data_IF_281392054414
#
_entry.id   IF_281392054414
#
_cell.length_a   1.000
_cell.length_b   1.000
_cell.length_c   1.000
_cell.angle_alpha   90.00
_cell.angle_beta   90.00
_cell.angle_gamma   90.00
#
_symmetry.space_group_name_H-M   'P 1'
#
loop_
_entity.id
_entity.type
_entity.pdbx_description
1 polymer ?
#
# COMPACT_ATOMS: atom_id res chain seq x y z
N UNK A 1 3.83 -2.71 -22.68
CA UNK A 1 2.96 -4.00 -22.25
C UNK A 1 3.62 -4.97 -22.46
N UNK A 2 3.80 -6.47 -22.12
CA UNK A 2 4.07 -7.58 -23.17
C UNK A 2 3.18 -8.02 -23.64
N UNK A 3 4.00 -8.59 -25.09
CA UNK A 3 2.75 -9.23 -25.98
C UNK A 3 2.62 -10.70 -25.08
N UNK A 4 1.81 -11.34 -25.84
CA UNK A 4 1.45 -12.54 -25.55
C UNK A 4 2.31 -13.75 -25.63
N UNK A 5 3.11 -13.68 -26.88
CA UNK A 5 4.48 -14.51 -26.73
C UNK A 5 5.14 -13.89 -25.56
N UNK A 6 5.95 -13.02 -25.31
CA UNK A 6 6.69 -12.90 -24.24
C UNK A 6 6.54 -13.05 -22.71
N UNK A 7 4.92 -12.90 -22.87
CA UNK A 7 4.22 -14.02 -21.38
C UNK A 7 4.50 -15.07 -21.34
N UNK A 8 4.36 -16.23 -22.57
CA UNK A 8 4.55 -17.29 -22.48
C UNK A 8 6.01 -17.60 -22.79
N UNK A 9 7.03 -17.29 -23.16
CA UNK A 9 8.48 -17.10 -22.88
C UNK A 9 8.86 -17.15 -21.68
N UNK A 10 8.35 -16.01 -20.81
CA UNK A 10 8.88 -16.35 -19.55
C UNK A 10 8.39 -17.10 -18.69
N UNK A 11 7.40 -17.14 -19.02
CA UNK A 11 6.27 -18.96 -18.24
C UNK A 11 7.58 -19.66 -17.68
N UNK A 12 8.52 -20.29 -18.55
CA UNK A 12 9.57 -21.53 -17.71
C UNK A 12 10.12 -20.90 -16.75
N UNK A 13 10.86 -19.55 -16.55
CA UNK A 13 11.05 -18.91 -15.44
C UNK A 13 10.40 -18.66 -14.45
N UNK A 14 9.20 -18.02 -14.60
CA UNK A 14 8.43 -18.10 -13.37
C UNK A 14 8.36 -18.95 -12.21
N UNK A 15 7.80 -20.39 -13.44
CA UNK A 15 7.90 -21.39 -12.98
C UNK A 15 8.62 -22.31 -11.96
N UNK A 16 10.06 -21.75 -12.62
CA UNK A 16 11.15 -22.07 -12.17
C UNK A 16 11.32 -21.44 -10.52
N UNK A 17 10.99 -19.97 -10.45
CA UNK A 17 11.08 -19.13 -9.45
C UNK A 17 10.14 -19.72 -8.51
N UNK A 18 9.01 -20.20 -8.62
CA UNK A 18 7.62 -20.83 -7.89
C UNK A 18 7.63 -22.30 -7.38
N UNK A 19 8.80 -22.87 -8.02
CA UNK A 19 9.10 -24.36 -7.05
C UNK A 19 9.34 -24.52 -5.83
N UNK A 20 8.70 -25.99 -5.56
CA UNK A 20 8.54 -26.10 -4.07
C UNK A 20 9.52 -25.52 -2.53
N UNK A 21 11.07 -25.15 -3.23
CA UNK A 21 11.69 -24.60 -2.30
C UNK A 21 12.23 -23.06 -2.95
N UNK A 22 11.44 -22.81 -3.84
CA UNK A 22 11.48 -21.73 -4.94
C UNK A 22 12.12 -20.40 -4.34
N UNK A 23 12.40 -18.90 -4.64
CA UNK A 23 12.61 -17.83 -4.14
C UNK A 23 10.96 -16.81 -4.14
N UNK A 24 10.91 -17.59 -4.33
CA UNK A 24 8.88 -16.61 -4.48
C UNK A 24 8.28 -17.49 -3.80
N UNK A 25 8.70 -18.54 -2.88
CA UNK A 25 7.69 -19.09 -1.75
C UNK A 25 7.46 -18.28 -0.59
N UNK A 26 6.07 -18.41 -0.16
CA UNK A 26 5.53 -17.75 0.87
C UNK A 26 7.05 -17.49 2.21
N UNK A 27 7.63 -18.84 2.53
CA UNK A 27 8.35 -19.16 3.64
C UNK A 27 9.67 -19.06 3.08
N UNK A 28 10.33 -18.75 1.74
CA UNK A 28 11.33 -18.25 1.04
C UNK A 28 12.39 -17.19 2.06
N UNK A 29 13.70 -17.51 2.43
CA UNK A 29 14.13 -16.32 2.94
C UNK A 29 14.43 -15.21 2.74
N UNK A 30 13.97 -14.38 1.47
CA UNK A 30 13.69 -13.02 1.24
C UNK A 30 12.26 -12.95 1.28
N UNK A 31 11.45 -13.99 1.68
CA UNK A 31 9.94 -13.59 2.12
C UNK A 31 9.76 -12.22 3.34
N UNK A 32 9.46 -11.25 2.82
CA UNK A 32 9.35 -9.82 3.51
C UNK A 32 8.99 -10.05 5.26
N UNK A 33 8.19 -11.54 5.60
CA UNK A 33 7.83 -11.55 6.66
C UNK A 33 9.32 -12.97 7.36
N UNK A 34 10.23 -12.80 6.40
CA UNK A 34 11.54 -13.84 7.25
C UNK A 34 12.30 -12.59 7.03
N UNK A 35 12.81 -11.49 6.75
CA UNK A 35 13.58 -10.57 6.89
C UNK A 35 13.86 -10.40 7.87
N UNK A 36 14.83 -10.02 8.92
CA UNK A 36 14.72 -9.84 10.15
C UNK A 36 15.38 -8.45 10.40
N UNK A 37 15.35 -7.71 9.38
CA UNK A 37 15.04 -6.09 9.46
C UNK A 37 13.82 -5.59 10.37
N UNK A 38 12.86 -6.09 9.38
CA UNK A 38 11.51 -5.74 9.89
C UNK A 38 10.98 -7.07 10.30
N UNK A 39 11.11 -8.32 10.55
CA UNK A 39 10.11 -8.81 11.29
C UNK A 39 11.18 -9.44 12.45
N UNK A 40 10.97 -10.50 14.02
CA UNK A 40 11.50 -11.06 14.44
C UNK A 40 10.66 -12.45 14.37
N UNK A 41 11.20 -13.78 14.91
CA UNK A 41 10.46 -14.41 15.10
C UNK A 41 10.03 -14.99 17.01
N UNK A 42 8.98 -14.86 17.68
CA UNK A 42 8.77 -15.12 18.78
C UNK A 42 7.92 -16.19 18.63
N UNK A 43 8.27 -17.14 19.24
CA UNK A 43 7.52 -18.82 19.70
C UNK A 43 7.18 -19.51 17.81
N UNK A 44 8.17 -18.81 17.32
CA UNK A 44 7.86 -19.29 15.97
C UNK A 44 7.02 -18.53 14.93
N UNK A 45 6.43 -17.54 15.62
CA UNK A 45 5.17 -16.43 14.64
C UNK A 45 6.24 -15.12 14.36
N UNK A 46 6.08 -14.48 13.16
CA UNK A 46 6.61 -13.47 12.73
C UNK A 46 6.25 -12.29 13.65
N UNK A 47 6.77 -11.91 14.03
CA UNK A 47 6.26 -10.12 15.21
C UNK A 47 7.19 -9.04 14.27
N UNK A 48 6.14 -8.07 14.17
CA UNK A 48 7.26 -7.17 13.18
C UNK A 48 7.79 -6.15 14.07
N UNK A 49 9.49 -5.33 13.98
CA UNK A 49 9.68 -4.71 14.89
C UNK A 49 9.20 -3.23 15.07
N UNK A 50 9.90 -2.82 16.33
CA UNK A 50 9.48 -1.38 16.50
C UNK A 50 9.28 -0.62 15.42
N UNK A 51 9.84 -0.42 14.07
CA UNK A 51 10.03 0.21 13.38
C UNK A 51 9.06 -0.27 12.18
N UNK A 52 9.10 -1.17 11.93
CA UNK A 52 8.33 -1.90 11.12
C UNK A 52 6.85 -1.84 11.65
N UNK A 53 6.17 -1.72 13.13
CA UNK A 53 5.07 -1.48 13.06
C UNK A 53 4.62 -0.30 13.28
N UNK A 54 5.57 1.07 13.49
CA UNK A 54 5.31 2.41 13.08
C UNK A 54 4.93 2.88 11.95
N UNK A 55 5.54 2.01 10.98
CA UNK A 55 5.38 2.05 9.45
C UNK A 55 3.65 1.57 9.22
N UNK A 56 3.98 0.62 9.84
CA UNK A 56 2.01 0.00 9.69
C UNK A 56 1.15 1.00 9.93
N UNK A 57 1.45 1.05 10.99
CA UNK A 57 0.87 2.35 11.42
C UNK A 57 0.82 3.76 10.76
N UNK A 58 1.64 4.31 10.76
CA UNK A 58 1.43 5.56 9.65
C UNK A 58 0.70 4.99 8.37
N UNK A 59 0.83 3.98 7.73
CA UNK A 59 0.13 3.32 6.10
C UNK A 59 -1.61 3.47 6.32
N UNK A 60 -1.21 2.55 7.34
CA UNK A 60 -3.11 2.57 7.93
C UNK A 60 -3.82 4.12 8.39
N UNK A 61 -2.68 5.25 9.28
CA UNK A 61 -3.18 6.58 9.69
C UNK A 61 -3.68 7.18 7.85
N UNK A 62 -2.82 6.76 7.60
CA UNK A 62 -2.79 7.52 5.81
C UNK A 62 -4.04 7.24 4.65
N UNK A 63 -3.90 5.92 5.01
CA UNK A 63 -5.62 5.53 4.19
C UNK A 63 -6.71 5.51 4.99
N UNK A 64 -6.43 5.97 5.99
CA UNK A 64 -7.97 6.22 6.51
C UNK A 64 -8.23 7.68 6.66
N UNK A 65 -7.07 8.45 7.05
CA UNK A 65 -7.11 10.12 6.55
C UNK A 65 -7.35 10.37 5.05
N UNK A 66 -7.64 9.86 4.15
CA UNK A 66 -7.58 9.72 2.92
C UNK A 66 -8.87 10.18 1.90
N UNK A 67 -9.71 9.22 2.84
CA UNK A 67 -11.20 9.25 2.61
C UNK A 67 -12.24 9.66 4.37
N UNK A 68 -12.36 11.07 4.77
CA UNK A 68 -12.89 11.32 5.99
C UNK A 68 -14.48 10.83 6.07
N UNK A 69 -15.17 11.14 4.43
CA UNK A 69 -16.32 10.83 4.14
C UNK A 69 -17.30 9.20 3.94
N UNK A 70 -16.34 8.63 4.66
CA UNK A 70 -16.99 7.43 4.48
C UNK A 70 -18.01 7.28 5.44
N UNK A 71 -19.68 6.58 5.10
CA UNK A 71 -20.58 6.02 5.49
C UNK A 71 -20.09 5.46 6.80
N UNK A 72 -20.93 5.53 7.98
CA UNK A 72 -20.86 4.55 9.38
C UNK A 72 -21.45 3.61 9.24
N UNK A 73 -22.36 2.90 8.45
CA UNK A 73 -23.73 2.42 8.03
C UNK A 73 -23.55 1.03 8.10
N UNK A 74 -22.59 0.71 9.03
CA UNK A 74 -21.73 -1.10 9.09
C UNK A 74 -22.64 -1.92 7.36
N UNK A 75 -22.61 -1.29 6.07
CA UNK A 75 -22.99 -1.63 5.47
C UNK A 75 -21.33 -2.26 4.31
N UNK A 76 -21.47 -3.35 3.82
CA UNK A 76 -20.20 -3.78 3.26
C UNK A 76 -20.11 -4.62 1.63
N UNK A 77 -19.55 -4.49 0.58
CA UNK A 77 -20.08 -5.18 -0.76
C UNK A 77 -18.43 -6.08 -0.43
N UNK A 78 -18.76 -6.89 -0.98
CA UNK A 78 -17.51 -8.57 -0.58
C UNK A 78 -17.58 -8.86 -2.47
N UNK A 79 -16.93 -8.95 -3.41
CA UNK A 79 -16.59 -8.86 -4.70
C UNK A 79 -15.78 -10.11 -4.43
N UNK A 80 -15.99 -11.49 -5.16
CA UNK A 80 -15.16 -12.52 -5.11
C UNK A 80 -15.36 -13.40 -6.49
N UNK A 81 -14.68 -14.02 -6.84
CA UNK A 81 -14.33 -14.40 -8.08
C UNK A 81 -12.78 -14.67 -8.71
N UNK A 82 -12.44 -15.91 -9.59
CA UNK A 82 -11.03 -15.63 -9.94
C UNK A 82 -10.46 -14.53 -10.43
N UNK A 83 -9.16 -14.65 -10.35
CA UNK A 83 -8.35 -13.82 -11.25
C UNK A 83 -8.91 -13.13 -12.37
N UNK A 84 -8.77 -11.97 -13.11
CA UNK A 84 -8.96 -11.71 -14.62
C UNK A 84 -10.94 -12.01 -14.82
N UNK A 85 -11.41 -12.61 -14.01
CA UNK A 85 -12.61 -12.36 -14.20
C UNK A 85 -13.67 -10.86 -14.43
N UNK A 86 -12.57 -10.04 -14.60
CA UNK A 86 -13.27 -8.57 -14.78
C UNK A 86 -14.35 -7.69 -13.47
N UNK A 87 -13.45 -8.13 -12.02
CA UNK A 87 -14.03 -7.73 -10.84
C UNK A 87 -13.63 -6.08 -10.78
N UNK A 88 -12.56 -5.61 -11.93
CA UNK A 88 -12.76 -4.11 -11.97
C UNK A 88 -14.43 -3.24 -12.40
N UNK A 89 -14.24 -4.15 -13.62
CA UNK A 89 -15.46 -3.64 -14.87
C UNK A 89 -16.53 -3.39 -13.63
N UNK A 90 -16.83 -4.92 -12.99
CA UNK A 90 -18.32 -4.40 -12.30
C UNK A 90 -18.39 -3.46 -10.81
N UNK A 91 -16.95 -3.49 -10.69
CA UNK A 91 -16.55 -2.73 -9.47
C UNK A 91 -17.26 -0.90 -10.22
N UNK A 92 -16.48 -0.77 -11.49
CA UNK A 92 -16.72 0.60 -11.72
C UNK A 92 -18.37 0.83 -11.98
N UNK A 93 -18.84 -0.08 -12.11
CA UNK A 93 -20.24 -0.13 -12.37
C UNK A 93 -21.35 0.14 -11.52
N UNK A 94 -20.79 -0.60 -10.49
CA UNK A 94 -21.51 -0.64 -9.64
C UNK A 94 -21.60 0.32 -8.46
N UNK A 95 -20.62 1.55 -8.91
CA UNK A 95 -20.34 2.61 -8.03
C UNK A 95 -20.54 3.79 -8.97
N UNK A 96 -21.17 3.73 -10.22
CA UNK A 96 -21.25 4.43 -11.20
C UNK A 96 -22.76 5.68 -11.22
N UNK A 97 -23.43 5.12 -10.15
CA UNK A 97 -24.80 5.92 -9.84
C UNK A 97 -24.79 6.43 -8.34
N UNK A 98 -23.34 5.80 -8.04
CA UNK A 98 -23.54 6.12 -6.21
C UNK A 98 -22.31 6.78 -5.44
N UNK A 99 -22.67 7.37 -4.51
CA UNK A 99 -21.49 8.48 -3.99
C UNK A 99 -20.63 7.88 -3.31
N UNK A 100 -19.45 7.67 -4.44
CA UNK A 100 -17.82 6.82 -3.42
C UNK A 100 -17.32 7.38 -2.60
N UNK A 101 -17.50 8.33 -2.51
CA UNK A 101 -16.64 9.24 -1.33
C UNK A 101 -17.31 8.65 -0.10
N UNK A 102 -18.41 7.93 0.14
CA UNK A 102 -18.78 7.47 1.23
C UNK A 102 -18.48 5.57 1.29
N UNK A 103 -18.02 5.25 0.50
CA UNK A 103 -17.42 3.62 0.34
C UNK A 103 -15.67 3.67 0.59
N UNK A 104 -15.35 2.78 1.33
CA UNK A 104 -13.90 2.34 1.03
C UNK A 104 -13.61 1.35 0.63
N UNK A 105 -12.60 1.37 -0.16
CA UNK A 105 -11.80 -0.07 -0.76
C UNK A 105 -11.20 -1.04 0.26
N UNK A 106 -10.87 -1.65 0.51
CA UNK A 106 -10.34 -2.39 1.05
C UNK A 106 -9.19 -3.28 0.12
N UNK A 107 -8.47 -3.34 -0.24
CA UNK A 107 -7.32 -3.71 -0.97
C UNK A 107 -6.21 -4.55 -0.34
N UNK A 108 -5.69 -5.39 -0.32
CA UNK A 108 -4.72 -5.81 0.14
C UNK A 108 -3.43 -5.13 -1.18
N UNK A 109 -3.24 -5.23 -2.16
CA UNK A 109 -2.32 -4.65 -3.03
C UNK A 109 -2.13 -3.05 -2.66
N UNK A 110 -3.13 -2.04 -1.78
CA UNK A 110 -2.99 -0.88 -1.87
C UNK A 110 -1.62 -0.70 -0.75
N UNK A 111 -1.91 -1.75 0.16
CA UNK A 111 -1.06 -1.96 1.19
C UNK A 111 0.41 -2.26 0.61
N UNK A 112 0.54 -3.47 -0.04
CA UNK A 112 1.75 -3.67 -0.83
C UNK A 112 2.61 -2.52 -1.57
N UNK A 113 1.99 -1.86 -1.64
CA UNK A 113 2.46 -0.81 -2.85
C UNK A 113 2.98 0.26 -1.52
N UNK A 114 2.38 0.80 -0.12
CA UNK A 114 3.16 2.01 0.04
C UNK A 114 3.91 0.99 0.38
N UNK A 115 3.98 -0.17 1.07
CA UNK A 115 5.18 -0.71 1.70
C UNK A 115 6.11 -1.04 0.43
N UNK A 116 6.24 -1.07 -0.70
CA UNK A 116 7.38 -0.73 -1.90
C UNK A 116 7.37 0.58 -1.82
N UNK A 117 6.85 1.43 -1.81
CA UNK A 117 6.87 2.74 -2.20
C UNK A 117 8.12 3.29 -0.44
N UNK A 118 7.50 2.83 0.53
CA UNK A 118 8.27 3.16 1.54
C UNK A 118 10.26 2.48 1.43
N UNK A 119 10.11 1.16 1.03
CA UNK A 119 11.43 0.46 0.70
C UNK A 119 12.21 1.44 -0.35
N UNK A 120 11.67 1.76 -1.30
CA UNK A 120 12.11 2.55 -2.48
C UNK A 120 12.97 4.06 -1.96
N UNK A 121 11.85 4.59 -0.80
CA UNK A 121 12.56 6.06 -0.16
C UNK A 121 13.20 5.29 0.67
N UNK A 122 13.30 4.39 1.32
CA UNK A 122 14.53 4.06 2.83
C UNK A 122 15.56 2.87 2.20
N UNK A 123 15.83 2.95 0.52
CA UNK A 123 16.80 2.35 0.13
C UNK A 123 16.82 0.82 0.08
N UNK A 124 15.94 0.45 0.54
CA UNK A 124 15.50 -1.11 1.11
C UNK A 124 14.71 -1.87 0.49
N UNK A 125 14.80 -1.96 -0.59
CA UNK A 125 14.05 -2.34 -2.13
C UNK A 125 14.67 -3.46 -2.31
N UNK A 126 16.51 -3.32 -2.57
CA UNK A 126 16.97 -4.62 -3.03
C UNK A 126 17.31 -5.67 -2.13
N UNK A 127 16.95 -5.45 -0.71
CA UNK A 127 16.78 -6.40 0.30
C UNK A 127 15.30 -7.52 0.13
N UNK A 128 14.53 -6.59 -0.44
CA UNK A 128 13.24 -7.56 -0.81
C UNK A 128 13.36 -8.61 -1.68
N UNK A 129 13.90 -7.94 -2.56
CA UNK A 129 14.27 -8.92 -4.59
C UNK A 129 15.45 -9.81 -4.50
N UNK A 130 15.10 -11.31 -4.26
CA UNK A 130 16.08 -12.54 -4.21
C UNK A 130 17.27 -12.30 -5.01
N UNK A 131 18.54 -12.29 -4.42
CA UNK A 131 19.81 -12.16 -5.42
C UNK A 131 19.73 -12.63 -6.51
N UNK A 132 19.06 -13.81 -6.71
CA UNK A 132 18.45 -14.37 -8.11
C UNK A 132 18.00 -13.30 -9.41
N UNK A 133 17.12 -12.60 -8.50
CA UNK A 133 16.21 -11.55 -9.60
C UNK A 133 17.15 -10.26 -9.90
N UNK A 134 18.10 -9.68 -8.84
CA UNK A 134 19.07 -8.57 -8.47
C UNK A 134 19.81 -8.43 -10.09
N UNK A 135 20.26 -9.32 -10.61
CA UNK A 135 21.26 -9.38 -11.97
C UNK A 135 20.76 -10.06 -13.07
N UNK A 136 18.87 -10.45 -12.65
CA UNK A 136 18.42 -10.50 -14.07
C UNK A 136 18.39 -9.24 -14.90
N UNK A 137 18.79 -8.46 -15.43
CA UNK A 137 18.45 -6.71 -16.07
C UNK A 137 17.46 -7.05 -16.60
N UNK A 138 16.51 -7.02 -16.06
CA UNK A 138 15.26 -6.43 -16.46
C UNK A 138 15.62 -4.78 -17.22
N UNK A 139 15.54 -5.35 -19.05
CA UNK A 139 15.59 -3.78 -19.19
C UNK A 139 14.77 -2.84 -19.11
N UNK A 140 14.90 -1.95 -18.69
CA UNK A 140 14.79 -0.55 -17.83
C UNK A 140 13.47 -0.25 -18.13
N UNK A 141 12.20 -0.84 -17.87
CA UNK A 141 11.21 -0.63 -17.76
C UNK A 141 10.89 -0.09 -16.23
N UNK A 142 11.21 1.75 -16.48
CA UNK A 142 11.07 2.38 -14.88
C UNK A 142 9.48 2.48 -15.17
N UNK A 143 8.78 1.80 -14.46
CA UNK A 143 7.39 2.00 -13.87
C UNK A 143 7.37 3.50 -13.67
N UNK A 144 7.35 4.90 -14.48
CA UNK A 144 7.14 6.13 -14.32
C UNK A 144 6.23 6.04 -13.25
N UNK A 145 6.27 6.28 -12.09
CA UNK A 145 5.37 6.02 -11.26
C UNK A 145 5.16 7.32 -11.03
N UNK A 146 4.44 8.25 -11.45
CA UNK A 146 3.86 9.49 -11.48
C UNK A 146 3.55 10.11 -9.82
N UNK A 147 4.82 10.03 -8.98
CA UNK A 147 4.68 10.38 -7.78
C UNK A 147 3.45 12.01 -7.82
N UNK A 148 2.22 11.55 -7.93
CA UNK A 148 1.26 13.00 -7.41
C UNK A 148 1.38 13.13 -6.00
N UNK A 149 1.97 13.93 -5.60
CA UNK A 149 3.08 14.32 -4.05
C UNK A 149 1.49 15.13 -4.07
N UNK A 150 0.12 15.49 -3.48
CA UNK A 150 -0.31 16.20 -2.31
C UNK A 150 0.11 16.46 -1.55
N UNK A 151 0.84 17.85 -1.86
CA UNK A 151 1.75 19.11 -0.86
C UNK A 151 0.31 19.07 0.25
N UNK A 152 0.35 18.48 1.31
CA UNK A 152 -1.07 19.55 2.05
C UNK A 152 -1.08 20.87 2.00
N UNK A 153 -2.40 21.50 1.25
CA UNK A 153 -2.33 22.72 1.14
C UNK A 153 -2.26 23.57 2.75
N UNK A 154 -1.51 24.27 3.09
CA UNK A 154 -1.99 25.24 3.98
C UNK A 154 -3.16 25.42 4.09
N UNK A 155 -3.56 25.04 5.41
CA UNK A 155 -5.20 25.54 5.51
C UNK A 155 -4.63 26.87 6.51
N UNK A 156 -4.96 27.97 5.83
CA UNK A 156 -4.55 29.54 6.52
C UNK A 156 -6.16 29.55 7.13
N UNK A 157 -6.31 30.04 8.20
CA UNK A 157 -7.45 31.29 9.20
C UNK A 157 -8.12 29.95 9.75
N UNK A 158 -8.22 30.86 11.49
CA UNK A 158 -9.21 30.98 12.13
C UNK A 158 -8.33 32.12 12.79
N UNK A 159 -8.89 33.13 12.77
CA UNK A 159 -9.48 33.98 12.94
C UNK A 159 -10.27 33.62 14.12
N UNK A 160 -9.84 34.01 15.53
CA UNK A 160 -10.84 34.36 16.74
C UNK A 160 -11.12 35.73 16.99
N UNK A 161 -12.26 36.37 16.37
CA UNK A 161 -13.03 37.32 16.09
C UNK A 161 -13.23 37.09 17.87
N UNK A 162 -13.66 37.26 19.15
CA UNK A 162 -14.04 37.19 20.08
C UNK A 162 -14.51 38.63 21.05
N UNK A 163 -15.62 39.38 20.71
CA UNK A 163 -15.99 40.25 21.71
C UNK A 163 -15.76 40.46 22.97
N UNK A 164 -15.64 41.79 23.47
CA UNK A 164 -15.66 42.55 24.42
C UNK A 164 -15.55 41.70 25.73
N UNK A 165 -14.75 42.01 26.84
CA UNK A 165 -14.92 42.11 28.50
C UNK A 165 -13.96 43.50 28.85
N UNK A 166 -14.78 43.89 29.29
CA UNK A 166 -14.86 45.71 29.86
C UNK A 166 -13.63 45.75 30.48
N UNK A 167 -12.66 46.68 30.07
CA UNK A 167 -11.77 47.26 31.63
C UNK A 167 -12.38 47.85 32.78
N UNK A 168 -11.94 47.25 33.49
CA UNK A 168 -12.23 48.17 34.77
C UNK A 168 -10.47 48.59 35.63
N UNK A 169 -10.31 49.53 35.30
CA UNK A 169 -9.32 50.25 36.08
C UNK A 169 -9.33 50.40 37.53
N UNK A 170 -8.12 50.49 38.13
CA UNK A 170 -8.20 50.96 39.32
C UNK A 170 -8.65 50.95 40.57
N UNK A 171 -8.49 50.40 42.00
CA UNK A 171 -8.04 50.97 43.08
C UNK A 171 -6.57 50.64 43.62
#
# INVERSE_FOLDING_TARGET
MLTPHEIEARRPYLTYLSIGDGPLQPDAPHATVNTRRWFRRIDGVPVPTSARRRLHEQILGQWRAANRHVARERSAIVMAGPPGTGKLSIHEQLFRDRDQRRWRELDANVFKRCLLDAALADGTFEELVPPELRSAGGEEQVLSFRVVGVAPSRVDRLSVCGRRTRCRRRR
#
